data_IF_513771799131
#
_entry.id   IF_513771799131
#
_cell.length_a   1.000
_cell.length_b   1.000
_cell.length_c   1.000
_cell.angle_alpha   90.00
_cell.angle_beta   90.00
_cell.angle_gamma   90.00
#
_symmetry.space_group_name_H-M   'P 1'
#
loop_
_entity.id
_entity.type
_entity.pdbx_description
1 polymer ?
#
# COMPACT_ATOMS: atom_id res chain seq x y z
N UNK A 1 41.86 -40.51 37.95
CA UNK A 1 41.04 -40.03 36.06
C UNK A 1 40.01 -40.33 36.61
N UNK A 2 39.24 -39.49 37.84
CA UNK A 2 37.56 -39.17 37.86
C UNK A 2 37.75 -37.38 37.57
N UNK A 3 38.34 -36.51 37.49
CA UNK A 3 38.11 -35.47 37.40
C UNK A 3 37.93 -34.55 36.30
N UNK A 4 38.90 -35.04 35.10
CA UNK A 4 38.40 -34.45 33.71
C UNK A 4 36.76 -34.60 33.14
N UNK A 5 36.49 -35.34 33.06
CA UNK A 5 34.96 -35.81 33.22
C UNK A 5 34.42 -34.37 33.29
N UNK A 6 33.97 -34.03 34.59
CA UNK A 6 33.09 -32.67 34.93
C UNK A 6 33.62 -32.00 34.52
N UNK A 7 34.66 -31.23 34.63
CA UNK A 7 35.23 -29.89 33.91
C UNK A 7 34.57 -29.93 32.34
N UNK A 8 34.85 -31.08 31.98
CA UNK A 8 34.46 -30.99 30.47
C UNK A 8 32.76 -30.72 30.16
N UNK A 9 31.71 -31.60 30.54
CA UNK A 9 30.50 -31.54 31.14
C UNK A 9 29.50 -29.78 31.58
N UNK A 10 30.56 -29.32 32.35
CA UNK A 10 30.30 -28.10 32.72
C UNK A 10 30.85 -26.98 32.10
N UNK A 11 31.69 -26.96 31.10
CA UNK A 11 32.18 -25.98 29.71
C UNK A 11 31.12 -26.24 28.58
N UNK A 12 30.50 -27.43 28.53
CA UNK A 12 29.53 -27.45 27.67
C UNK A 12 28.17 -27.16 27.81
N UNK A 13 27.67 -27.03 29.41
CA UNK A 13 26.37 -26.82 29.80
C UNK A 13 26.58 -24.94 29.95
N UNK A 14 27.99 -24.51 30.30
CA UNK A 14 28.05 -22.82 30.06
C UNK A 14 28.31 -22.29 28.63
N UNK A 15 28.48 -22.95 27.73
CA UNK A 15 28.63 -22.80 26.07
C UNK A 15 26.85 -23.13 25.23
N UNK A 16 26.62 -23.91 25.97
CA UNK A 16 24.75 -24.06 25.87
C UNK A 16 24.08 -22.59 26.58
N UNK A 17 24.57 -22.33 27.50
CA UNK A 17 23.46 -21.37 28.51
C UNK A 17 24.01 -20.20 27.41
N UNK A 18 25.04 -19.87 27.21
CA UNK A 18 24.95 -18.85 26.57
C UNK A 18 24.27 -18.48 24.82
N UNK A 19 24.29 -19.19 24.23
CA UNK A 19 23.59 -19.45 22.71
C UNK A 19 22.36 -19.11 22.87
N UNK A 20 21.27 -19.52 24.07
CA UNK A 20 20.17 -19.68 24.44
C UNK A 20 19.57 -17.85 24.29
N UNK A 21 20.57 -16.76 24.80
CA UNK A 21 20.34 -15.22 24.77
C UNK A 21 20.35 -14.69 23.62
N UNK A 22 20.21 -15.13 22.46
CA UNK A 22 19.39 -14.17 21.37
C UNK A 22 17.90 -13.74 21.99
N UNK A 23 17.67 -12.70 22.74
CA UNK A 23 16.70 -11.81 22.89
C UNK A 23 16.83 -11.37 21.74
N UNK A 24 15.43 -11.33 20.47
CA UNK A 24 15.39 -10.35 19.41
C UNK A 24 14.80 -9.13 20.39
N UNK A 25 15.34 -7.89 19.91
CA UNK A 25 15.06 -6.64 20.49
C UNK A 25 13.80 -6.32 19.99
N UNK A 26 13.08 -5.93 21.13
CA UNK A 26 11.91 -5.70 21.03
C UNK A 26 11.75 -4.46 19.88
N UNK A 27 10.84 -4.72 19.67
CA UNK A 27 10.46 -3.47 18.35
C UNK A 27 9.76 -2.58 19.00
N UNK A 28 10.46 -1.24 18.83
CA UNK A 28 9.91 0.23 19.35
C UNK A 28 8.84 0.65 18.09
N UNK A 29 7.22 0.26 18.77
CA UNK A 29 5.97 0.79 17.75
C UNK A 29 5.92 2.26 18.47
N UNK A 30 5.62 3.36 17.30
CA UNK A 30 5.16 4.59 17.06
C UNK A 30 3.75 4.60 16.70
N UNK A 31 2.96 5.42 17.05
CA UNK A 31 1.69 5.96 16.85
C UNK A 31 1.43 7.15 16.38
N UNK A 32 0.84 6.63 15.18
CA UNK A 32 0.59 8.62 14.70
C UNK A 32 -0.98 8.27 14.12
N UNK A 33 -2.24 8.68 14.96
CA UNK A 33 -3.48 9.17 14.75
C UNK A 33 -3.58 11.05 15.71
N UNK A 34 -5.23 11.19 15.70
CA UNK A 34 -6.23 12.11 15.58
C UNK A 34 -5.06 12.73 16.63
N UNK A 35 -4.46 12.06 17.63
CA UNK A 35 -4.23 12.57 18.91
C UNK A 35 -2.67 13.37 18.74
N UNK A 36 -1.89 13.06 17.72
CA UNK A 36 -0.95 13.47 17.04
C UNK A 36 -0.66 14.55 16.51
N UNK A 37 -2.36 14.75 15.63
CA UNK A 37 -2.53 16.09 14.80
C UNK A 37 -3.00 15.35 13.31
N UNK A 38 -2.79 14.48 13.07
CA UNK A 38 -3.28 13.89 12.33
C UNK A 38 -5.45 14.32 11.70
N UNK A 39 -5.74 14.24 10.29
CA UNK A 39 -6.99 14.72 10.59
C UNK A 39 -7.85 13.70 10.58
N UNK A 40 -7.94 12.50 10.52
CA UNK A 40 -8.59 11.36 10.89
C UNK A 40 -7.54 10.28 10.95
N UNK A 41 -8.51 8.87 11.88
CA UNK A 41 -7.63 7.91 11.68
C UNK A 41 -8.49 6.83 10.58
N UNK A 42 -9.08 7.47 9.61
CA UNK A 42 -9.01 6.32 8.12
C UNK A 42 -8.62 6.59 7.57
N UNK A 43 -7.25 5.98 7.34
CA UNK A 43 -6.20 6.08 6.21
C UNK A 43 -6.82 5.33 5.05
N UNK A 44 -6.70 6.56 3.93
CA UNK A 44 -6.96 5.71 2.57
C UNK A 44 -5.83 5.53 1.56
N UNK A 45 -5.08 6.43 1.44
CA UNK A 45 -4.09 6.06 0.84
C UNK A 45 -2.62 6.96 1.38
N UNK A 46 -1.18 5.90 1.21
CA UNK A 46 0.48 6.81 1.83
C UNK A 46 1.01 6.97 0.69
N UNK A 47 2.23 8.19 0.36
CA UNK A 47 2.54 8.06 -0.24
C UNK A 47 4.02 8.87 0.25
N UNK A 48 5.21 8.48 -0.03
CA UNK A 48 6.59 9.33 0.46
C UNK A 48 7.27 10.02 -0.45
N UNK A 49 7.63 11.27 -0.49
CA UNK A 49 7.68 12.14 -2.02
C UNK A 49 9.39 12.43 -1.49
N UNK A 50 10.31 12.80 -2.24
CA UNK A 50 11.62 13.06 -2.32
C UNK A 50 12.03 13.84 -1.48
N UNK A 51 11.48 14.68 -0.50
CA UNK A 51 12.15 15.22 0.46
C UNK A 51 11.80 14.85 1.94
N UNK A 52 11.10 13.36 1.91
CA UNK A 52 10.81 12.12 2.86
C UNK A 52 9.88 12.95 3.84
N UNK A 53 8.77 13.45 3.60
CA UNK A 53 7.92 13.66 3.93
C UNK A 53 6.40 12.73 3.85
N UNK A 54 6.04 12.21 4.91
CA UNK A 54 4.98 11.44 4.42
C UNK A 54 3.39 12.14 4.27
N UNK A 55 3.16 11.43 3.14
CA UNK A 55 1.49 12.31 2.21
C UNK A 55 0.95 11.15 2.73
N UNK A 56 -0.38 11.43 3.58
CA UNK A 56 -1.42 10.74 4.26
C UNK A 56 -2.64 10.98 3.82
N UNK A 57 -3.52 10.59 2.70
CA UNK A 57 -5.02 10.73 2.17
C UNK A 57 -5.90 10.23 3.12
N UNK A 58 -6.61 10.63 4.29
CA UNK A 58 -7.71 10.16 5.07
C UNK A 58 -8.93 10.75 4.72
N UNK A 59 -10.19 10.25 4.99
CA UNK A 59 -11.81 11.30 4.70
C UNK A 59 -11.63 12.60 4.86
N UNK A 60 -10.65 13.21 5.82
CA UNK A 60 -11.10 14.68 6.00
C UNK A 60 -9.94 15.45 5.60
N UNK A 61 -9.75 15.26 4.35
CA UNK A 61 -8.19 15.66 3.32
C UNK A 61 -7.12 14.82 3.56
N UNK A 62 -6.07 15.82 3.35
CA UNK A 62 -4.53 15.03 2.74
C UNK A 62 -3.94 15.73 4.37
N UNK A 63 -2.96 15.10 4.11
CA UNK A 63 -1.88 15.47 5.19
C UNK A 63 -0.97 15.15 5.26
N UNK A 64 0.31 16.50 5.11
CA UNK A 64 1.85 16.39 4.97
C UNK A 64 2.39 15.64 6.49
N UNK A 65 2.97 15.11 6.73
CA UNK A 65 3.55 15.36 7.86
C UNK A 65 5.56 15.07 8.00
N UNK A 66 5.87 15.55 8.49
CA UNK A 66 7.57 15.86 8.41
C UNK A 66 8.45 14.97 9.42
N UNK A 67 7.82 14.13 10.10
CA UNK A 67 8.68 13.34 11.30
C UNK A 67 8.11 13.81 12.10
N UNK A 68 7.86 14.89 12.95
CA UNK A 68 7.39 15.81 13.71
C UNK A 68 5.52 16.58 13.73
N UNK A 69 5.67 16.95 12.94
CA UNK A 69 4.07 17.61 13.25
C UNK A 69 3.47 17.89 11.47
N UNK A 70 1.92 17.34 11.29
CA UNK A 70 1.22 17.31 10.59
C UNK A 70 0.33 19.12 9.88
N UNK A 71 0.79 18.59 8.57
CA UNK A 71 0.25 20.10 7.71
C UNK A 71 -1.09 19.21 7.09
N UNK A 72 -2.27 19.92 7.22
CA UNK A 72 -3.69 19.65 6.80
C UNK A 72 -4.11 20.29 5.78
N UNK A 73 -4.52 19.88 4.65
CA UNK A 73 -4.78 20.09 3.24
C UNK A 73 -6.26 19.90 3.17
N UNK A 74 -7.42 20.33 3.06
CA UNK A 74 -8.62 20.22 2.63
C UNK A 74 -9.17 21.60 1.86
N UNK A 75 -10.37 20.96 1.57
CA UNK A 75 -10.98 21.96 0.31
C UNK A 75 -11.26 23.58 0.76
N UNK A 76 -10.97 23.51 2.51
CA UNK A 76 -11.53 25.13 2.61
C UNK A 76 -9.89 25.55 2.76
N UNK A 77 -9.44 25.14 2.72
CA UNK A 77 -7.85 26.02 3.15
C UNK A 77 -6.70 25.54 2.01
N UNK A 78 -7.22 25.14 1.13
CA UNK A 78 -6.01 24.43 -0.43
C UNK A 78 -7.29 24.75 -1.68
N UNK A 79 -6.02 24.68 -2.63
CA UNK A 79 -6.52 24.26 -4.09
C UNK A 79 -7.47 23.04 -4.17
N UNK A 80 -8.06 21.99 -3.11
CA UNK A 80 -8.05 20.85 -2.88
C UNK A 80 -9.66 20.58 -3.43
N UNK A 81 -10.01 19.71 -4.70
CA UNK A 81 -11.06 20.41 -5.12
C UNK A 81 -12.18 18.96 -4.35
N UNK A 82 -11.63 18.18 -3.44
CA UNK A 82 -12.76 17.52 -2.58
C UNK A 82 -12.13 16.99 -1.47
N UNK A 83 -12.48 17.13 -0.10
CA UNK A 83 -11.72 15.57 1.06
C UNK A 83 -11.67 14.45 0.52
N UNK A 84 -12.98 14.01 -0.31
CA UNK A 84 -13.04 12.53 0.00
C UNK A 84 -11.22 12.09 -0.97
N UNK A 85 -10.56 11.74 -0.81
CA UNK A 85 -9.67 11.32 -1.24
C UNK A 85 -9.53 9.28 -1.53
N UNK A 86 -8.86 8.79 -2.36
CA UNK A 86 -8.76 7.85 -2.60
C UNK A 86 -7.20 7.30 -2.87
N UNK A 87 -6.29 8.11 -3.46
CA UNK A 87 -5.31 7.95 -4.17
C UNK A 87 -4.15 8.59 -3.83
N UNK A 88 -2.73 8.63 -3.30
CA UNK A 88 -1.86 9.08 -3.85
C UNK A 88 -0.41 8.50 -4.27
N UNK A 89 0.13 9.23 -5.50
CA UNK A 89 1.40 9.34 -6.38
C UNK A 89 2.08 10.35 -5.90
N UNK A 90 3.17 10.01 -5.46
CA UNK A 90 4.45 10.84 -5.22
C UNK A 90 5.37 10.85 -6.61
N UNK A 91 5.22 11.81 -7.14
CA UNK A 91 6.64 12.18 -8.03
C UNK A 91 7.83 12.22 -7.65
N UNK A 92 8.58 10.58 -8.50
CA UNK A 92 9.95 10.58 -7.97
C UNK A 92 10.87 11.54 -8.82
N UNK A 93 10.69 12.11 -10.12
CA UNK A 93 11.20 13.13 -10.74
C UNK A 93 10.99 14.66 -10.35
N UNK A 94 9.74 15.14 -10.26
CA UNK A 94 9.20 16.53 -9.97
C UNK A 94 8.55 16.50 -8.71
N UNK A 95 9.04 17.74 -7.64
CA UNK A 95 8.07 18.08 -6.05
C UNK A 95 7.25 18.16 -6.48
N UNK A 96 5.96 16.99 -7.12
CA UNK A 96 4.52 16.76 -7.16
C UNK A 96 3.82 15.61 -6.31
N UNK A 97 3.09 16.21 -6.03
CA UNK A 97 1.96 14.61 -5.33
C UNK A 97 0.89 14.98 -5.93
N UNK A 98 0.65 13.76 -6.81
CA UNK A 98 -0.90 12.96 -7.34
C UNK A 98 -1.42 12.40 -6.50
N UNK A 99 -2.91 13.47 -6.71
CA UNK A 99 -4.25 12.69 -5.83
C UNK A 99 -5.47 12.42 -6.48
N UNK A 100 -5.69 11.42 -6.15
CA UNK A 100 -7.10 11.02 -6.95
C UNK A 100 -8.02 10.86 -5.74
N UNK A 101 -9.19 11.74 -6.27
CA UNK A 101 -10.29 11.74 -5.61
C UNK A 101 -11.80 11.20 -5.80
N UNK A 102 -12.70 10.97 -4.96
CA UNK A 102 -13.75 10.05 -5.22
C UNK A 102 -14.98 10.25 -6.20
N UNK A 103 -14.51 11.70 -6.72
CA UNK A 103 -16.09 12.26 -7.55
C UNK A 103 -15.36 13.75 -8.07
N UNK A 104 -13.90 14.18 -7.85
CA UNK A 104 -13.93 15.40 -8.44
C UNK A 104 -12.59 15.36 -9.08
N UNK A 105 -12.34 14.37 -9.69
CA UNK A 105 -10.97 14.08 -10.46
C UNK A 105 -9.85 13.95 -9.95
N UNK A 106 -8.76 14.10 -11.04
CA UNK A 106 -7.41 13.99 -10.75
C UNK A 106 -6.35 15.50 -10.11
N UNK A 107 -6.34 15.61 -8.76
CA UNK A 107 -5.64 16.62 -8.46
C UNK A 107 -4.34 16.75 -7.76
N UNK A 108 -3.28 17.77 -8.15
CA UNK A 108 -1.88 17.65 -8.28
C UNK A 108 -1.54 18.55 -7.26
N UNK A 109 -1.05 18.39 -6.37
CA UNK A 109 -0.14 19.45 -5.29
C UNK A 109 1.55 19.61 -6.04
N UNK A 110 1.53 20.80 -6.08
CA UNK A 110 2.97 21.22 -6.78
C UNK A 110 3.85 22.18 -5.95
N UNK A 111 4.80 21.54 -5.20
CA UNK A 111 5.82 22.60 -4.10
C UNK A 111 6.42 23.73 -4.37
N UNK A 112 6.33 23.87 -5.86
CA UNK A 112 6.85 25.22 -6.49
C UNK A 112 6.29 26.43 -6.29
N UNK A 113 4.70 25.97 -6.55
CA UNK A 113 3.51 26.98 -5.92
C UNK A 113 3.19 26.71 -4.76
N UNK A 114 3.38 25.43 -4.18
CA UNK A 114 2.81 25.09 -2.79
C UNK A 114 1.32 25.28 -3.01
N UNK A 115 0.90 25.22 -3.99
CA UNK A 115 -1.23 24.70 -4.77
C UNK A 115 -1.15 23.48 -5.02
N UNK A 116 -2.42 23.60 -5.03
CA UNK A 116 -3.61 21.91 -5.60
C UNK A 116 -3.82 22.84 -6.66
N UNK A 117 -3.88 21.79 -7.90
CA UNK A 117 -4.80 22.11 -9.03
C UNK A 117 -5.36 21.12 -9.53
N UNK A 118 -6.33 20.77 -10.18
CA UNK A 118 -7.68 19.96 -10.48
C UNK A 118 -7.99 19.67 -11.99
N UNK A 119 -8.11 17.98 -12.09
CA UNK A 119 -8.37 18.19 -13.39
C UNK A 119 -9.98 17.65 -13.19
N UNK A 120 -10.39 17.68 -14.30
CA UNK A 120 -12.07 16.99 -14.44
C UNK A 120 -12.27 16.72 -15.65
N UNK A 121 -13.15 15.57 -15.64
CA UNK A 121 -13.93 15.44 -16.41
C UNK A 121 -14.99 16.17 -17.64
N UNK A 122 -14.71 16.52 -18.87
CA UNK A 122 -15.40 17.50 -19.46
C UNK A 122 -14.86 18.97 -19.90
N UNK A 123 -14.06 19.36 -19.20
CA UNK A 123 -12.25 19.79 -19.32
C UNK A 123 -11.12 19.25 -19.48
N UNK A 124 -11.15 18.14 -19.62
CA UNK A 124 -9.92 17.04 -20.13
C UNK A 124 -10.62 15.66 -20.97
N UNK A 125 -10.07 14.75 -21.50
CA UNK A 125 -10.08 13.77 -22.10
C UNK A 125 -9.95 12.58 -20.93
N UNK A 126 -9.79 13.00 -19.50
CA UNK A 126 -10.42 12.09 -18.26
C UNK A 126 -11.54 11.52 -18.20
N UNK A 127 -11.19 10.63 -17.89
CA UNK A 127 -12.15 8.95 -18.44
C UNK A 127 -13.55 8.98 -17.30
N UNK A 128 -12.93 9.61 -15.91
CA UNK A 128 -14.01 9.58 -14.75
C UNK A 128 -13.82 10.26 -13.55
N UNK A 129 -14.42 11.17 -12.93
CA UNK A 129 -13.85 12.04 -12.00
C UNK A 129 -13.40 11.32 -10.55
N UNK A 130 -14.12 9.72 -10.82
CA UNK A 130 -13.78 8.33 -10.04
C UNK A 130 -11.97 8.34 -9.97
N UNK A 131 -11.63 8.48 -9.31
CA UNK A 131 -9.73 7.46 -9.03
C UNK A 131 -9.64 6.78 -8.25
N UNK A 132 -10.26 5.69 -8.14
CA UNK A 132 -9.85 4.84 -7.20
C UNK A 132 -8.60 4.65 -6.74
N UNK A 133 -7.59 4.62 -7.81
CA UNK A 133 -6.06 4.24 -7.47
C UNK A 133 -5.01 5.14 -8.57
N UNK A 134 -3.86 5.01 -8.24
CA UNK A 134 -2.78 6.14 -9.17
C UNK A 134 -1.35 4.96 -8.91
N UNK A 135 -1.25 4.89 -10.05
CA UNK A 135 0.30 4.13 -10.38
C UNK A 135 1.54 4.97 -11.27
N UNK A 136 2.48 4.27 -10.90
CA UNK A 136 3.28 5.40 -11.56
C UNK A 136 3.73 4.57 -13.03
N UNK A 137 3.60 5.04 -14.18
CA UNK A 137 4.05 4.42 -15.23
C UNK A 137 5.28 4.30 -15.57
N UNK A 138 5.88 3.46 -16.54
CA UNK A 138 7.35 3.14 -16.69
C UNK A 138 8.18 4.35 -17.76
N UNK A 139 7.26 4.89 -18.75
CA UNK A 139 7.53 6.25 -18.79
C UNK A 139 7.23 7.56 -18.68
N UNK A 140 7.34 7.32 -17.22
CA UNK A 140 7.30 8.41 -16.35
C UNK A 140 6.22 9.32 -16.42
N UNK A 141 5.09 8.44 -16.76
CA UNK A 141 3.52 9.12 -16.76
C UNK A 141 2.57 8.77 -15.66
N UNK A 142 1.56 8.51 -15.75
CA UNK A 142 0.52 7.94 -14.78
C UNK A 142 -0.42 7.29 -14.86
N UNK A 143 -0.57 6.05 -14.59
CA UNK A 143 -1.85 4.80 -14.78
C UNK A 143 -2.71 5.23 -14.17
N UNK A 144 -3.77 5.57 -14.51
CA UNK A 144 -5.02 5.92 -13.54
C UNK A 144 -6.23 4.72 -13.60
N UNK A 145 -6.47 4.35 -12.65
CA UNK A 145 -7.56 3.87 -12.22
C UNK A 145 -9.25 4.22 -12.41
N UNK A 146 -10.10 3.77 -12.96
CA UNK A 146 -11.33 4.16 -12.69
C UNK A 146 -11.97 3.04 -12.62
N UNK A 147 -13.10 3.45 -12.22
CA UNK A 147 -13.84 1.84 -11.01
C UNK A 147 -14.97 1.33 -12.07
N UNK A 148 -15.14 2.06 -13.00
CA UNK A 148 -16.33 0.98 -13.98
C UNK A 148 -15.21 1.50 -15.80
N UNK A 149 -14.52 2.58 -16.06
CA UNK A 149 -14.01 3.04 -16.88
C UNK A 149 -12.67 2.56 -17.35
N UNK A 150 -12.44 1.20 -16.64
CA UNK A 150 -10.85 0.84 -17.08
C UNK A 150 -9.71 1.65 -16.47
N UNK A 151 -9.19 1.32 -17.19
CA UNK A 151 -7.37 1.84 -16.85
C UNK A 151 -6.54 2.82 -17.88
N UNK A 152 -6.34 4.29 -17.56
CA UNK A 152 -6.34 4.88 -18.73
C UNK A 152 -4.69 5.67 -18.08
N UNK A 153 -4.03 5.72 -19.24
CA UNK A 153 -2.54 6.68 -18.74
C UNK A 153 -2.74 8.17 -19.19
N UNK A 154 -1.83 8.80 -18.34
CA UNK A 154 -1.83 9.99 -18.44
C UNK A 154 -0.42 10.45 -18.48
N UNK A 155 -0.31 11.00 -19.75
CA UNK A 155 1.34 11.49 -20.04
C UNK A 155 1.27 13.12 -19.61
N UNK A 156 2.28 13.00 -18.46
CA UNK A 156 2.68 14.48 -17.80
C UNK A 156 3.69 15.58 -18.39
N UNK A 157 3.88 15.10 -19.22
CA UNK A 157 4.55 15.99 -20.34
C UNK A 157 3.81 17.12 -21.25
N UNK A 158 3.39 15.88 -22.08
CA UNK A 158 2.47 16.36 -22.87
C UNK A 158 1.04 16.93 -22.57
N UNK A 159 0.57 16.89 -20.93
CA UNK A 159 -0.97 17.00 -20.49
C UNK A 159 -1.97 16.06 -21.19
N UNK A 160 -1.49 14.86 -21.94
CA UNK A 160 -2.73 14.22 -22.62
C UNK A 160 -2.49 12.75 -21.78
N UNK A 161 -3.98 12.31 -22.23
CA UNK A 161 -4.67 11.22 -21.84
C UNK A 161 -4.98 10.58 -23.09
N UNK A 162 -4.42 9.40 -22.38
CA UNK A 162 -4.29 8.05 -23.53
C UNK A 162 -6.08 7.34 -23.65
N UNK A 163 -6.97 6.73 -24.95
CA UNK A 163 -7.91 5.92 -24.25
C UNK A 163 -7.91 5.18 -23.03
N UNK A 164 -8.76 5.16 -22.44
CA UNK A 164 -9.06 3.92 -21.41
C UNK A 164 -8.75 2.83 -22.00
N UNK A 165 -8.14 1.96 -21.24
CA UNK A 165 -8.12 0.19 -21.68
C UNK A 165 -8.96 -0.39 -20.77
N UNK A 166 -10.00 -1.13 -20.95
CA UNK A 166 -11.16 -1.93 -19.71
C UNK A 166 -11.41 -3.27 -20.00
N UNK A 167 -12.03 -4.15 -19.77
CA UNK A 167 -11.90 -5.34 -20.22
C UNK A 167 -12.27 -5.54 -21.34
N UNK A 168 -13.42 -4.89 -21.94
CA UNK A 168 -13.53 -5.19 -23.83
C UNK A 168 -12.18 -5.57 -24.02
N UNK A 169 -11.32 -5.07 -24.12
CA UNK A 169 -9.71 -5.49 -24.47
C UNK A 169 -9.28 -6.70 -24.12
N UNK A 170 -9.26 -7.19 -22.63
CA UNK A 170 -8.69 -8.35 -22.18
C UNK A 170 -10.44 -9.43 -22.22
N UNK A 171 -10.15 -10.10 -22.48
CA UNK A 171 -11.66 -10.78 -22.66
C UNK A 171 -11.39 -11.83 -21.43
N UNK A 172 -13.07 -11.52 -20.71
CA UNK A 172 -13.12 -12.51 -19.79
C UNK A 172 -12.39 -12.13 -18.36
N UNK A 173 -11.66 -10.96 -18.43
CA UNK A 173 -11.02 -10.60 -16.85
C UNK A 173 -12.65 -9.84 -16.70
N UNK A 174 -12.39 -10.01 -15.09
CA UNK A 174 -13.86 -9.55 -14.01
C UNK A 174 -13.52 -7.92 -14.33
N UNK A 175 -15.05 -7.44 -14.34
CA UNK A 175 -15.46 -5.96 -14.34
C UNK A 175 -14.86 -5.71 -12.91
N UNK A 176 -14.82 -4.12 -12.62
CA UNK A 176 -15.35 -3.25 -11.47
C UNK A 176 -14.08 -3.39 -10.54
N UNK A 177 -12.81 -2.81 -11.55
CA UNK A 177 -11.20 -2.58 -11.02
C UNK A 177 -11.36 -1.43 -9.82
N UNK A 178 -10.43 -1.97 -9.09
CA UNK A 178 -9.80 -0.62 -7.90
C UNK A 178 -8.47 -0.51 -8.06
N UNK A 179 -7.38 -1.33 -8.39
CA UNK A 179 -6.17 -0.71 -8.51
C UNK A 179 -5.47 -1.53 -9.52
N UNK A 180 -4.79 -1.24 -10.50
CA UNK A 180 -3.96 -1.69 -11.12
C UNK A 180 -2.62 -1.45 -11.43
N UNK A 181 -1.42 -2.30 -11.46
CA UNK A 181 0.48 -1.63 -11.31
C UNK A 181 0.52 -2.78 -12.26
N UNK A 182 2.00 -2.59 -13.22
CA UNK A 182 2.57 -3.16 -13.84
C UNK A 182 3.84 -3.48 -12.91
N UNK A 183 4.74 -4.52 -12.93
CA UNK A 183 5.73 -4.50 -12.86
C UNK A 183 7.07 -4.55 -13.75
N UNK A 184 6.94 -3.96 -14.60
CA UNK A 184 7.58 -3.77 -16.03
C UNK A 184 8.34 -4.80 -15.98
N UNK A 185 7.64 -6.08 -15.81
CA UNK A 185 8.35 -6.72 -16.32
C UNK A 185 7.76 -7.86 -17.46
N UNK A 186 5.91 -7.36 -17.48
CA UNK A 186 4.99 -7.77 -18.30
C UNK A 186 4.15 -8.41 -18.03
N UNK A 187 3.75 -8.13 -16.63
CA UNK A 187 2.75 -8.74 -15.80
C UNK A 187 1.97 -7.72 -15.42
N UNK A 188 0.64 -7.56 -15.57
CA UNK A 188 -0.19 -6.79 -14.89
C UNK A 188 -0.84 -7.02 -13.92
N UNK A 189 -1.01 -6.72 -12.53
CA UNK A 189 -1.46 -7.09 -11.36
C UNK A 189 -2.90 -5.90 -11.15
N UNK A 190 -3.93 -6.32 -11.23
CA UNK A 190 -5.24 -6.08 -11.05
C UNK A 190 -5.88 -6.82 -10.10
N UNK A 191 -6.22 -5.76 -8.88
CA UNK A 191 -6.71 -5.67 -7.78
C UNK A 191 -8.58 -5.11 -7.92
N UNK A 192 -9.63 -6.30 -7.84
CA UNK A 192 -10.93 -6.15 -7.83
C UNK A 192 -11.82 -5.98 -6.62
N UNK A 193 -12.61 -5.01 -6.90
CA UNK A 193 -13.50 -4.84 -5.73
C UNK A 193 -14.20 -6.18 -5.17
N UNK A 194 -14.25 -7.21 -5.66
CA UNK A 194 -15.35 -8.27 -5.23
C UNK A 194 -14.33 -9.78 -5.90
N UNK A 195 -13.51 -9.70 -7.09
CA UNK A 195 -13.25 -10.71 -7.61
C UNK A 195 -11.74 -11.54 -7.55
N UNK A 196 -11.13 -10.89 -6.05
CA UNK A 196 -9.92 -10.96 -6.10
C UNK A 196 -8.50 -10.33 -6.59
N UNK A 197 -8.02 -11.02 -6.97
CA UNK A 197 -6.32 -10.48 -7.60
C UNK A 197 -6.48 -11.06 -9.28
N UNK A 198 -6.48 -10.37 -10.32
CA UNK A 198 -6.01 -10.81 -11.67
C UNK A 198 -4.32 -10.50 -11.74
N UNK A 199 -3.94 -11.43 -12.36
CA UNK A 199 -2.33 -11.47 -12.73
C UNK A 199 -2.53 -11.77 -14.36
N UNK A 200 -2.24 -10.75 -15.53
CA UNK A 200 -2.06 -10.72 -16.33
C UNK A 200 -0.69 -10.85 -16.93
N UNK A 201 -0.01 -11.43 -18.33
CA UNK A 201 0.58 -11.53 -19.03
C UNK A 201 0.52 -11.22 -20.04
N UNK A 202 0.65 -9.90 -19.97
CA UNK A 202 0.94 -8.64 -21.31
C UNK A 202 0.80 -9.29 -22.84
N UNK A 203 2.38 -10.23 -22.10
CA UNK A 203 3.12 -10.93 -23.36
C UNK A 203 2.27 -11.84 -23.98
N UNK A 204 1.41 -12.69 -23.20
CA UNK A 204 0.99 -13.93 -23.96
C UNK A 204 -1.00 -13.53 -23.87
N UNK A 205 -1.06 -12.46 -23.44
CA UNK A 205 -2.53 -11.45 -23.34
C UNK A 205 -3.35 -12.33 -22.94
N UNK A 206 -3.15 -13.62 -21.58
CA UNK A 206 -3.68 -14.59 -20.59
C UNK A 206 -4.13 -14.05 -19.68
N UNK A 207 -4.22 -14.27 -18.41
CA UNK A 207 -4.38 -13.83 -17.19
C UNK A 207 -4.73 -15.33 -16.27
N UNK A 208 -4.54 -15.18 -15.05
CA UNK A 208 -4.86 -16.05 -13.96
C UNK A 208 -5.69 -15.27 -13.18
N UNK A 209 -6.55 -15.70 -12.43
CA UNK A 209 -7.76 -14.80 -11.33
C UNK A 209 -7.46 -15.59 -9.81
N UNK A 210 -7.06 -14.88 -9.03
CA UNK A 210 -6.69 -15.83 -7.31
C UNK A 210 -7.85 -15.32 -6.71
N UNK A 211 -8.76 -15.94 -5.87
CA UNK A 211 -10.20 -15.67 -5.27
C UNK A 211 -9.40 -16.37 -3.81
N UNK A 212 -10.22 -16.10 -2.86
CA UNK A 212 -10.00 -16.20 -1.22
C UNK A 212 -11.01 -18.13 -1.43
N UNK A 213 -10.13 -18.58 -0.31
CA UNK A 213 -10.64 -20.23 -0.33
C UNK A 213 -10.66 -20.37 0.92
N UNK A 214 -11.50 -20.55 1.47
CA UNK A 214 -11.73 -21.01 3.29
C UNK A 214 -11.34 -22.14 3.64
N UNK A 215 -10.85 -22.80 2.90
CA UNK A 215 -10.39 -24.59 2.69
C UNK A 215 -8.43 -24.27 2.63
N UNK A 216 -8.00 -23.05 2.14
CA UNK A 216 -6.70 -23.30 1.82
C UNK A 216 -6.18 -21.64 2.72
N UNK A 217 -5.32 -22.12 3.30
CA UNK A 217 -4.86 -21.17 4.21
C UNK A 217 -3.97 -20.63 3.42
N UNK A 218 -3.25 -20.93 2.54
CA UNK A 218 -2.41 -20.21 1.69
C UNK A 218 -3.23 -19.86 0.25
N UNK A 219 -4.55 -19.07 0.18
CA UNK A 219 -5.23 -18.60 -0.40
C UNK A 219 -4.73 -16.90 -0.45
N UNK A 220 -5.63 -15.96 -0.94
CA UNK A 220 -5.67 -14.77 -0.47
C UNK A 220 -6.43 -14.77 0.38
N UNK A 221 -6.08 -13.50 1.29
CA UNK A 221 -7.46 -13.85 2.79
C UNK A 221 -8.17 -13.33 2.25
N UNK A 222 -9.42 -12.27 1.23
CA UNK A 222 -9.97 -11.76 0.97
C UNK A 222 -10.31 -11.64 -0.81
N UNK A 223 -11.54 -11.32 -0.99
CA UNK A 223 -11.73 -10.19 -3.08
C UNK A 223 -12.18 -9.80 -2.73
N UNK A 224 -12.05 -8.69 -1.81
CA UNK A 224 -11.90 -7.38 -1.68
C UNK A 224 -10.64 -6.58 -1.79
N UNK A 225 -10.04 -6.56 -3.34
CA UNK A 225 -8.16 -5.96 -3.13
C UNK A 225 -8.69 -4.54 -3.11
N UNK A 226 -7.80 -4.00 -2.06
CA UNK A 226 -8.17 -2.37 -2.16
C UNK A 226 -6.19 -2.11 -2.71
N UNK A 227 -5.33 -2.48 -2.39
CA UNK A 227 -3.81 -2.26 -2.67
C UNK A 227 -3.11 -3.22 -3.30
N UNK A 228 -2.21 -2.85 -3.78
CA UNK A 228 -1.06 -3.78 -4.49
C UNK A 228 0.45 -3.18 -4.11
N UNK A 229 1.33 -3.76 -3.47
CA UNK A 229 2.63 -3.09 -3.50
C UNK A 229 3.61 -3.87 -3.67
N UNK A 230 4.81 -3.80 -4.90
CA UNK A 230 5.69 -4.13 -5.25
C UNK A 230 6.79 -3.73 -4.86
N UNK A 231 7.39 -4.34 -4.00
CA UNK A 231 8.83 -3.90 -2.74
C UNK A 231 9.97 -3.71 -3.79
N UNK A 232 11.01 -3.36 -3.14
CA UNK A 232 12.47 -3.09 -4.20
C UNK A 232 13.09 -4.59 -4.07
N UNK A 233 12.42 -5.33 -3.57
CA UNK A 233 12.78 -7.15 -3.98
C UNK A 233 12.23 -7.64 -4.57
N UNK A 234 11.01 -7.12 -5.21
CA UNK A 234 9.62 -7.46 -5.84
C UNK A 234 9.34 -8.65 -5.71
N UNK A 235 8.94 -8.29 -4.74
CA UNK A 235 7.98 -9.07 -3.31
C UNK A 235 6.52 -8.45 -3.89
N UNK A 236 5.52 -9.43 -4.14
CA UNK A 236 4.03 -8.40 -4.09
C UNK A 236 3.30 -8.69 -2.94
N UNK A 237 2.59 -7.53 -2.35
CA UNK A 237 1.97 -7.22 -1.77
C UNK A 237 0.36 -6.85 -2.03
N UNK A 238 -0.29 -7.33 -1.40
CA UNK A 238 -1.70 -7.27 -1.38
C UNK A 238 -2.62 -6.92 -0.47
N UNK A 239 -3.04 -6.08 -0.10
CA UNK A 239 -3.99 -5.45 0.67
C UNK A 239 -5.70 -5.68 0.30
N UNK A 240 -6.41 -6.66 1.31
CA UNK A 240 -7.83 -6.97 1.41
C UNK A 240 -8.48 -6.46 2.18
N UNK A 241 -9.86 -6.51 2.16
CA UNK A 241 -10.76 -6.14 3.15
C UNK A 241 -10.73 -7.31 4.61
N UNK A 242 -10.05 -8.48 4.60
CA UNK A 242 -9.78 -9.00 5.40
C UNK A 242 -8.27 -9.32 6.16
N UNK A 243 -7.31 -8.00 5.41
CA UNK A 243 -5.27 -8.72 5.76
C UNK A 243 -5.03 -8.19 4.51
N UNK A 244 -3.30 -8.18 4.92
CA UNK A 244 -2.95 -8.46 3.82
C UNK A 244 -1.73 -10.04 3.51
N UNK A 245 -1.78 -9.98 2.38
CA UNK A 245 -0.83 -11.08 1.97
C UNK A 245 0.52 -10.65 0.83
N UNK A 246 1.51 -11.65 0.98
CA UNK A 246 2.83 -11.99 -0.07
C UNK A 246 2.41 -12.71 -0.96
N UNK A 247 2.27 -12.36 -2.08
CA UNK A 247 2.24 -13.30 -3.11
C UNK A 247 3.09 -13.88 -3.45
N UNK A 248 3.52 -15.11 -3.91
CA UNK A 248 4.78 -16.29 -4.39
C UNK A 248 4.41 -16.34 -5.92
N UNK A 249 5.39 -15.75 -6.40
CA UNK A 249 4.96 -16.26 -8.35
C UNK A 249 5.53 -18.09 -8.23
N UNK A 250 6.26 -18.67 -7.70
CA UNK A 250 6.91 -19.55 -7.76
C UNK A 250 5.89 -20.80 -7.97
N UNK A 251 5.47 -20.85 -6.03
CA UNK A 251 4.42 -21.42 -6.02
C UNK A 251 2.84 -21.31 -6.26
N UNK A 252 2.34 -20.12 -6.38
CA UNK A 252 1.30 -19.50 -6.84
C UNK A 252 0.15 -19.11 -5.67
N UNK A 253 1.19 -19.11 -4.40
CA UNK A 253 0.70 -19.10 -2.96
C UNK A 253 0.45 -17.81 -2.43
N UNK A 254 0.14 -17.70 -0.93
CA UNK A 254 0.86 -16.28 -0.58
C UNK A 254 0.54 -16.74 1.12
N UNK A 255 1.45 -16.25 1.59
CA UNK A 255 1.98 -15.96 3.30
C UNK A 255 0.76 -14.80 3.62
N UNK A 256 -0.22 -15.24 4.37
CA UNK A 256 -1.04 -14.30 4.74
C UNK A 256 -0.92 -13.56 6.10
N UNK A 257 -1.31 -12.49 5.81
CA UNK A 257 -1.01 -11.23 7.21
C UNK A 257 -2.49 -11.13 7.42
N UNK A 258 -2.86 -11.48 9.19
CA UNK A 258 -4.21 -10.99 9.50
C UNK A 258 -4.03 -10.10 10.92
N UNK A 259 -5.05 -9.55 11.23
CA UNK A 259 -5.23 -9.04 12.88
C UNK A 259 -5.79 -10.45 13.80
N UNK A 260 -4.80 -10.35 14.21
CA UNK A 260 -5.43 -11.61 16.27
C UNK A 260 -5.31 -10.89 17.01
N UNK A 261 -6.36 -11.01 17.97
CA UNK A 261 -6.60 -10.12 18.88
C UNK A 261 -5.99 -10.63 19.92
N UNK A 262 -5.24 -11.56 19.79
CA UNK A 262 -4.21 -12.18 21.66
C UNK A 262 -2.76 -11.62 20.68
N UNK A 263 -2.55 -11.58 19.37
CA UNK A 263 -1.20 -10.98 19.04
C UNK A 263 -1.00 -9.98 18.78
N UNK A 264 -0.16 -9.15 19.48
CA UNK A 264 -0.05 -8.00 19.65
C UNK A 264 1.32 -7.57 18.03
N UNK A 265 1.84 -8.43 17.49
CA UNK A 265 2.51 -8.79 16.45
C UNK A 265 1.87 -8.70 14.91
N UNK A 266 0.42 -8.82 15.19
CA UNK A 266 -0.24 -9.22 13.99
C UNK A 266 -0.83 -7.93 13.42
N UNK A 267 -1.40 -7.71 12.56
CA UNK A 267 -1.76 -6.31 11.38
C UNK A 267 -2.73 -5.74 12.46
N UNK A 268 -3.06 -4.29 12.73
CA UNK A 268 -4.40 -3.90 12.87
C UNK A 268 -5.35 -4.47 12.82
N UNK A 269 -6.62 -4.10 13.06
CA UNK A 269 -7.75 -4.80 12.93
C UNK A 269 -8.54 -3.91 11.62
N UNK A 270 -9.17 -4.51 10.54
CA UNK A 270 -9.44 -3.04 9.47
C UNK A 270 -9.27 -2.89 8.39
N UNK A 271 -9.69 -3.35 7.11
CA UNK A 271 -9.30 -3.28 5.39
C UNK A 271 -7.88 -2.71 5.62
N UNK A 272 -6.80 -3.55 5.02
CA UNK A 272 -5.43 -3.07 4.35
C UNK A 272 -6.14 -2.16 2.92
N UNK A 273 -6.16 -0.32 3.37
CA UNK A 273 -6.34 -0.02 2.45
C UNK A 273 -5.31 0.66 1.36
N UNK A 274 -3.97 0.89 1.74
CA UNK A 274 -3.04 1.13 1.01
C UNK A 274 -1.38 0.07 1.93
N UNK A 275 -0.73 -0.08 1.25
CA UNK A 275 0.48 -0.69 1.24
C UNK A 275 1.44 0.02 0.51
N UNK A 276 2.36 0.40 1.04
CA UNK A 276 3.60 1.25 0.94
C UNK A 276 5.12 0.94 1.13
N UNK A 277 5.67 0.82 0.54
CA UNK A 277 6.94 0.62 0.92
C UNK A 277 8.01 2.16 0.74
N UNK A 278 8.53 2.42 2.32
CA UNK A 278 9.24 3.67 2.63
C UNK A 278 10.62 3.45 2.10
N UNK A 279 11.13 4.51 2.17
CA UNK A 279 12.58 4.90 1.53
C UNK A 279 13.32 3.89 2.51
N UNK A 280 13.53 3.75 4.06
CA UNK A 280 13.98 2.83 4.99
C UNK A 280 14.07 1.63 4.99
N UNK A 281 13.51 1.19 3.60
CA UNK A 281 12.48 -0.52 3.45
C UNK A 281 12.00 -0.98 4.05
N UNK A 282 10.84 -0.40 4.96
CA UNK A 282 9.80 -0.69 5.69
C UNK A 282 8.60 -0.34 4.70
N UNK A 283 8.00 -1.51 5.45
CA UNK A 283 6.78 -1.43 4.97
C UNK A 283 5.54 -1.12 5.26
N UNK A 284 4.39 -0.05 5.10
CA UNK A 284 3.59 0.63 5.65
C UNK A 284 2.18 0.42 4.87
N UNK A 285 1.25 -0.28 6.24
CA UNK A 285 0.04 -0.98 5.98
C UNK A 285 -1.45 0.38 6.03
N UNK A 286 -1.61 1.01 5.80
CA UNK A 286 -2.87 1.73 6.03
C UNK A 286 -4.03 0.73 6.46
N UNK A 287 -4.73 0.71 7.62
CA UNK A 287 -6.03 0.26 7.77
C UNK A 287 -7.03 1.41 8.05
N UNK A 288 -8.07 0.66 7.29
CA UNK A 288 -9.31 1.19 7.67
C UNK A 288 -10.07 1.88 9.05
N UNK A 289 -9.62 1.06 10.29
CA UNK A 289 -9.93 0.96 11.44
C UNK A 289 -8.83 1.59 12.42
N UNK A 290 -7.68 0.62 12.47
CA UNK A 290 -6.85 0.49 13.00
C UNK A 290 -5.23 1.48 13.19
N UNK A 291 -5.77 2.42 12.13
CA UNK A 291 -4.71 3.39 11.85
C UNK A 291 -3.29 2.54 10.77
N UNK A 292 -1.82 2.95 10.88
CA UNK A 292 -0.85 2.14 10.30
C UNK A 292 0.03 1.10 11.03
N UNK A 293 0.23 0.10 10.37
CA UNK A 293 0.84 -0.81 10.79
C UNK A 293 2.38 -0.82 10.13
N UNK A 294 3.28 -1.50 10.51
CA UNK A 294 4.42 -1.25 9.94
C UNK A 294 5.71 -2.32 10.02
N UNK A 295 5.93 -2.90 8.86
CA UNK A 295 6.61 -3.98 8.92
C UNK A 295 7.96 -3.34 8.41
N UNK A 296 8.86 -4.04 9.69
CA UNK A 296 10.69 -3.83 9.21
C UNK A 296 11.34 -5.09 8.73
N UNK A 297 11.44 -4.07 7.43
CA UNK A 297 12.67 -5.59 6.86
C UNK A 297 13.51 -5.80 7.02
N UNK A 298 14.21 -5.20 7.63
CA UNK A 298 15.57 -5.26 7.94
C UNK A 298 15.91 -6.28 9.09
N UNK A 299 15.16 -6.60 10.10
CA UNK A 299 15.21 -7.31 11.55
C UNK A 299 14.28 -8.55 11.28
N UNK A 300 14.53 -10.07 9.82
CA UNK A 300 13.34 -10.46 9.56
C UNK A 300 12.06 -11.28 10.10
N UNK A 301 11.22 -10.51 9.82
CA UNK A 301 9.63 -10.73 9.38
C UNK A 301 9.56 -10.53 11.34
N UNK A 302 9.83 -9.79 11.44
CA UNK A 302 8.32 -9.41 12.77
C UNK A 302 7.52 -7.98 12.60
N UNK A 303 6.12 -8.34 12.40
CA UNK A 303 5.41 -7.19 12.13
C UNK A 303 5.20 -6.29 13.86
N UNK A 304 5.07 -4.92 13.02
CA UNK A 304 5.12 -3.84 14.54
C UNK A 304 3.71 -3.21 14.19
N UNK A 305 2.94 -3.42 15.39
CA UNK A 305 1.20 -3.04 15.47
C UNK A 305 1.18 -1.55 16.16
N UNK A 306 0.14 -0.80 15.65
CA UNK A 306 0.02 0.49 15.99
C UNK A 306 -1.28 0.32 16.39
N UNK A 307 -1.46 0.39 17.43
CA UNK A 307 -3.16 0.10 17.93
C UNK A 307 -3.05 1.32 19.24
N UNK A 308 -4.40 2.05 19.03
CA UNK A 308 -4.36 2.79 20.00
C UNK A 308 -4.35 2.20 21.34
N UNK A 309 -3.70 3.44 22.66
CA UNK A 309 -4.26 2.89 23.99
C UNK A 309 -5.41 2.54 23.90
N UNK A 310 -6.33 1.63 24.97
CA UNK A 310 -7.23 1.79 25.63
C UNK A 310 -7.40 2.50 26.77
N UNK A 311 -8.16 3.50 26.66
CA UNK A 311 -8.58 3.85 28.21
C UNK A 311 -9.58 3.27 29.12
#
# INVERSE_FOLDING_TARGET
MKHTGIISAIHLLVLLAITANTSAQPYRISHLGVDDGLSNNYIVSLAQDRKGYIWIATESGLNRFDGQQFIIYNKNNSGLSSNELNALLADPKQDKIWIGTQRDGLCCFDYETETITCIKTGESQLASNDIPYLARALDGGIWITHYHMGIQHYDIQKKQFSAAYNYKTIKGLPGRYWIGMDDGEGNLYIGHVTDGLSIIDMKRNTFRNYRHDPHNPNSIPGDEVYSICIDHNKNIWVGTNKGAALFHPDTQQFTVFQHKKEDEYSLLPGTVMDIKQMKNGDLWFGTSMGGISILNMQSNLSLIHISEPTR
#
